data_IF_392996668311
#
_entry.id   IF_392996668311
#
_cell.length_a   1.000
_cell.length_b   1.000
_cell.length_c   1.000
_cell.angle_alpha   90.00
_cell.angle_beta   90.00
_cell.angle_gamma   90.00
#
_symmetry.space_group_name_H-M   'P 1'
#
loop_
_entity.id
_entity.type
_entity.pdbx_description
1 polymer ?
#
# COMPACT_ATOMS: atom_id res chain seq x y z
N UNK A 1 -32.16 -17.78 -12.77
CA UNK A 1 -30.81 -17.25 -13.32
C UNK A 1 -31.00 -15.39 -13.00
N UNK A 2 -31.54 -14.67 -12.38
CA UNK A 2 -31.70 -13.61 -12.23
C UNK A 2 -30.89 -13.50 -11.03
N UNK A 3 -30.62 -13.82 -10.10
CA UNK A 3 -29.48 -13.59 -9.14
C UNK A 3 -28.70 -12.79 -9.45
N UNK A 4 -27.40 -13.36 -10.27
CA UNK A 4 -26.44 -12.68 -10.99
C UNK A 4 -26.65 -11.29 -11.68
N UNK A 5 -28.16 -10.97 -12.41
CA UNK A 5 -28.56 -10.12 -12.77
C UNK A 5 -28.57 -8.85 -11.68
N UNK A 6 -28.89 -8.79 -10.59
CA UNK A 6 -29.35 -7.79 -9.33
C UNK A 6 -27.57 -7.60 -8.63
N UNK A 7 -26.31 -8.65 -9.11
CA UNK A 7 -25.11 -8.04 -8.52
C UNK A 7 -24.64 -6.71 -9.45
N UNK A 8 -24.47 -5.69 -8.52
CA UNK A 8 -24.13 -4.16 -8.71
C UNK A 8 -22.37 -4.16 -8.92
N UNK A 9 -21.51 -4.96 -9.84
CA UNK A 9 -20.42 -5.11 -10.09
C UNK A 9 -19.70 -4.08 -10.22
N UNK A 10 -19.98 -2.50 -10.08
CA UNK A 10 -19.15 -1.79 -9.50
C UNK A 10 -18.35 -1.36 -8.16
N UNK A 11 -19.13 -2.38 -7.10
CA UNK A 11 -17.51 -1.95 -6.20
C UNK A 11 -16.77 -2.78 -5.89
N UNK A 12 -17.29 -4.09 -7.07
CA UNK A 12 -15.85 -4.84 -7.10
C UNK A 12 -14.80 -4.45 -7.86
N UNK A 13 -15.44 -3.67 -9.39
CA UNK A 13 -14.39 -3.28 -9.95
C UNK A 13 -13.67 -2.02 -9.48
N UNK A 14 -14.33 -1.35 -8.93
CA UNK A 14 -13.60 -0.01 -7.83
C UNK A 14 -12.50 -0.65 -7.21
N UNK A 15 -13.01 -1.87 -6.11
CA UNK A 15 -11.94 -2.54 -5.81
C UNK A 15 -10.77 -2.85 -5.94
N UNK A 16 -10.98 -3.95 -6.95
CA UNK A 16 -9.87 -4.27 -7.59
C UNK A 16 -8.88 -3.33 -8.44
N UNK A 17 -9.29 -2.42 -8.95
CA UNK A 17 -8.53 -1.12 -9.61
C UNK A 17 -7.74 -0.80 -8.34
N UNK A 18 -8.42 -0.13 -7.37
CA UNK A 18 -7.76 0.30 -6.45
C UNK A 18 -7.01 -0.30 -5.65
N UNK A 19 -7.01 -1.66 -5.27
CA UNK A 19 -6.26 -2.94 -4.97
C UNK A 19 -4.82 -2.64 -5.73
N UNK A 20 -5.25 -3.27 -7.14
CA UNK A 20 -4.06 -3.08 -8.10
C UNK A 20 -3.28 -1.92 -7.85
N UNK A 21 -3.45 -0.78 -7.96
CA UNK A 21 -2.99 0.65 -8.09
C UNK A 21 -2.28 0.24 -6.74
N UNK A 22 -2.42 0.07 -5.61
CA UNK A 22 -2.51 0.73 -4.55
C UNK A 22 -0.91 -0.33 -4.37
N UNK A 23 -1.22 -1.45 -4.77
CA UNK A 23 -0.22 -2.55 -4.72
C UNK A 23 1.18 -2.52 -5.53
N UNK A 24 0.97 -1.68 -6.83
CA UNK A 24 2.06 -1.60 -7.46
C UNK A 24 2.82 -0.64 -7.09
N UNK A 25 2.26 0.73 -6.19
CA UNK A 25 2.88 1.93 -5.28
C UNK A 25 3.05 1.39 -4.63
N UNK A 26 3.09 0.43 -3.82
CA UNK A 26 3.24 -0.11 -2.61
C UNK A 26 4.80 -0.79 -2.93
N UNK A 27 4.20 -1.71 -4.03
CA UNK A 27 5.66 -2.92 -4.29
C UNK A 27 6.88 -1.84 -5.29
N UNK A 28 7.07 -1.21 -5.65
CA UNK A 28 7.76 -0.10 -6.04
C UNK A 28 8.51 0.47 -5.16
N UNK A 29 7.21 1.55 -4.18
CA UNK A 29 8.06 2.37 -2.87
C UNK A 29 8.64 1.15 -1.89
N UNK A 30 7.86 0.22 -1.65
CA UNK A 30 8.32 -1.50 -0.49
C UNK A 30 9.66 -1.63 -0.66
N UNK A 31 10.00 -2.00 -2.20
CA UNK A 31 11.24 -2.33 -3.08
C UNK A 31 12.19 -1.56 -2.43
N UNK A 32 12.19 0.22 -2.97
CA UNK A 32 12.77 0.45 -2.65
C UNK A 32 13.51 1.12 -1.56
N UNK A 33 12.24 1.35 -0.50
CA UNK A 33 12.34 1.68 1.02
C UNK A 33 13.11 1.03 1.29
N UNK A 34 13.17 -0.33 1.26
CA UNK A 34 13.94 -1.83 2.18
C UNK A 34 15.50 -1.50 1.41
N UNK A 35 15.35 -2.07 0.12
CA UNK A 35 16.71 -1.33 -0.43
C UNK A 35 17.96 -0.44 0.31
N UNK A 36 16.76 0.76 0.60
CA UNK A 36 17.40 2.39 1.12
C UNK A 36 17.76 2.16 2.96
N UNK A 37 16.90 0.95 3.54
CA UNK A 37 17.06 0.63 4.97
C UNK A 37 18.12 -0.22 5.17
N UNK A 38 18.34 -0.81 4.20
CA UNK A 38 19.63 -1.81 4.03
C UNK A 38 20.85 -1.10 4.23
N UNK A 39 20.94 0.35 3.71
CA UNK A 39 22.70 0.93 3.71
C UNK A 39 22.63 2.09 4.75
N UNK A 40 21.52 2.25 5.69
CA UNK A 40 21.78 2.71 6.73
C UNK A 40 21.94 2.33 7.49
N UNK A 41 22.43 3.35 9.13
CA UNK A 41 23.24 2.62 10.38
C UNK A 41 21.91 2.09 11.17
N UNK A 42 22.24 1.07 12.12
CA UNK A 42 21.21 0.39 12.79
C UNK A 42 20.66 1.00 13.68
N UNK A 43 20.65 2.33 14.18
CA UNK A 43 19.89 3.20 14.86
C UNK A 43 18.97 4.06 13.63
N UNK A 44 19.19 4.15 12.41
CA UNK A 44 18.39 5.13 11.45
C UNK A 44 17.56 4.17 11.31
N UNK A 45 18.17 2.67 10.75
CA UNK A 45 17.52 1.63 10.10
C UNK A 45 16.02 1.44 11.78
N UNK A 46 16.29 1.41 12.35
CA UNK A 46 15.34 1.19 13.52
C UNK A 46 13.88 1.99 13.14
N UNK A 47 14.55 3.68 13.49
CA UNK A 47 13.69 4.60 13.53
C UNK A 47 12.74 4.46 11.97
N UNK A 48 13.52 4.31 11.49
CA UNK A 48 12.67 4.33 9.60
C UNK A 48 11.55 3.39 9.91
N UNK A 49 11.97 1.72 10.50
CA UNK A 49 10.66 0.65 10.60
C UNK A 49 10.12 1.11 11.48
N UNK A 50 10.37 1.97 12.93
CA UNK A 50 9.27 2.45 13.74
C UNK A 50 7.74 3.50 12.90
N UNK A 51 8.77 4.52 11.78
CA UNK A 51 8.24 4.82 11.12
C UNK A 51 6.99 4.87 10.18
N UNK A 52 7.45 3.28 9.55
CA UNK A 52 7.08 3.33 8.27
C UNK A 52 6.00 1.91 8.75
N UNK A 53 6.08 1.12 9.90
CA UNK A 53 4.97 0.45 10.52
C UNK A 53 4.05 0.97 11.17
N UNK A 54 4.29 2.31 11.62
CA UNK A 54 2.90 3.37 12.45
C UNK A 54 1.72 3.01 12.02
N UNK A 55 1.47 2.98 10.27
CA UNK A 55 0.15 2.60 9.81
C UNK A 55 -0.50 0.93 9.97
N UNK A 56 0.70 -0.15 10.08
CA UNK A 56 0.11 -1.31 10.78
C UNK A 56 -0.43 -1.36 11.52
N UNK A 57 0.01 -0.55 12.64
CA UNK A 57 0.04 -0.78 14.57
C UNK A 57 -1.11 0.16 14.77
N UNK A 58 -1.94 1.32 14.04
CA UNK A 58 -2.57 1.78 14.25
C UNK A 58 -3.66 1.82 13.71
N UNK A 59 -4.86 1.78 13.90
CA UNK A 59 -6.36 1.15 13.27
C UNK A 59 -6.85 2.06 12.20
N UNK A 60 -6.85 1.40 10.97
CA UNK A 60 -7.04 1.80 10.16
C UNK A 60 -7.95 2.96 10.61
N UNK A 61 -9.01 3.26 10.65
CA UNK A 61 -10.06 4.01 10.88
C UNK A 61 -9.07 5.47 11.34
N UNK A 62 -8.09 5.00 12.28
CA UNK A 62 -7.21 6.24 12.69
C UNK A 62 -6.11 6.76 12.04
N UNK A 63 -6.00 6.16 11.13
CA UNK A 63 -4.76 6.03 9.68
C UNK A 63 -5.82 6.86 8.74
N UNK A 64 -6.76 6.54 8.59
CA UNK A 64 -7.52 7.29 7.49
C UNK A 64 -8.02 8.27 8.06
N UNK A 65 -8.49 8.87 9.42
CA UNK A 65 -8.75 10.11 9.68
C UNK A 65 -7.63 10.95 9.84
N UNK A 66 -6.31 10.40 10.29
CA UNK A 66 -4.41 10.80 10.27
C UNK A 66 -4.90 11.94 8.48
N UNK A 67 -4.99 10.51 7.48
CA UNK A 67 -5.06 11.18 6.26
C UNK A 67 -5.91 12.34 5.88
N UNK A 68 -7.04 12.09 6.20
CA UNK A 68 -7.95 13.19 5.95
C UNK A 68 -7.44 14.68 6.46
N UNK A 69 -7.34 14.80 7.86
CA UNK A 69 -6.54 15.59 8.48
C UNK A 69 -5.36 16.42 7.50
N UNK A 70 -4.53 15.88 6.90
CA UNK A 70 -3.36 15.80 6.27
C UNK A 70 -3.56 16.80 4.50
N UNK A 71 -4.73 16.09 4.12
CA UNK A 71 -5.02 16.22 3.16
C UNK A 71 -6.27 16.91 2.71
N UNK A 72 -7.15 17.52 3.96
CA UNK A 72 -8.11 17.99 4.03
C UNK A 72 -8.11 19.39 3.41
N UNK A 73 -8.89 19.91 2.04
CA UNK A 73 -8.61 21.46 1.95
C UNK A 73 -8.62 22.14 2.44
N UNK A 74 -8.84 22.49 3.98
CA UNK A 74 -8.52 23.44 4.60
C UNK A 74 -7.22 23.63 5.13
N UNK A 75 -6.00 22.27 4.80
CA UNK A 75 -4.90 22.81 5.49
C UNK A 75 -3.62 22.47 4.01
N UNK A 76 -2.71 23.29 4.21
CA UNK A 76 -1.70 23.59 3.33
C UNK A 76 -1.53 22.72 1.88
N UNK A 77 -1.40 21.09 2.61
CA UNK A 77 -0.91 19.96 1.37
C UNK A 77 -2.22 20.17 0.92
N UNK A 78 -3.78 19.72 1.52
CA UNK A 78 -4.50 19.70 -0.13
C UNK A 78 -4.75 20.98 -0.42
N UNK A 79 -4.65 22.03 0.12
CA UNK A 79 -4.88 23.67 -0.75
C UNK A 79 -4.00 23.32 -1.97
N UNK A 80 -2.53 23.21 -1.79
CA UNK A 80 -1.46 23.30 -2.96
C UNK A 80 -2.02 21.51 -4.22
N UNK A 81 -2.47 20.82 -3.27
CA UNK A 81 -2.49 19.60 -4.28
C UNK A 81 -3.74 20.14 -5.40
N UNK A 82 -4.33 20.99 -4.55
CA UNK A 82 -5.94 20.87 -5.15
C UNK A 82 -5.60 22.56 -6.58
N UNK A 83 -4.48 23.19 -5.76
CA UNK A 83 -4.03 24.40 -6.72
C UNK A 83 -3.40 24.47 -8.25
N UNK A 84 -2.48 22.89 -7.79
CA UNK A 84 -1.68 23.14 -8.66
C UNK A 84 -1.98 21.88 -9.95
N UNK A 85 -2.35 20.74 -9.25
CA UNK A 85 -3.20 19.60 -9.59
C UNK A 85 -4.30 18.99 -10.11
N UNK A 86 -5.27 20.10 -9.44
CA UNK A 86 -6.78 20.18 -9.68
C UNK A 86 -7.38 18.44 -9.08
N UNK A 87 -5.91 18.17 -8.05
CA UNK A 87 -6.21 16.78 -7.07
C UNK A 87 -6.91 16.79 -5.94
N UNK A 88 -8.17 16.40 -6.29
CA UNK A 88 -9.16 16.43 -5.12
C UNK A 88 -8.94 14.80 -4.86
N UNK A 89 -8.34 14.66 -3.17
CA UNK A 89 -7.96 13.65 -2.50
C UNK A 89 -9.19 13.04 -1.99
N UNK A 90 -9.59 13.58 -0.51
CA UNK A 90 -10.70 13.43 0.04
C UNK A 90 -12.07 13.47 -0.74
N UNK A 91 -12.93 12.49 -0.50
CA UNK A 91 -14.09 12.51 -0.92
C UNK A 91 -14.03 11.77 -2.47
N UNK A 92 -12.70 11.06 -2.85
CA UNK A 92 -12.42 10.92 -4.31
C UNK A 92 -11.95 9.28 -4.70
N UNK A 93 -12.00 9.07 -5.62
CA UNK A 93 -10.98 7.42 -5.89
C UNK A 93 -9.83 7.90 -5.33
N UNK A 94 -9.18 8.70 -5.75
CA UNK A 94 -7.62 8.83 -5.86
C UNK A 94 -7.02 9.13 -4.01
N UNK A 95 -7.96 9.34 -3.40
CA UNK A 95 -7.96 9.12 -1.52
C UNK A 95 -8.53 7.46 -1.50
N UNK A 96 -9.20 6.44 -1.86
CA UNK A 96 -9.43 5.33 -2.17
C UNK A 96 -7.68 4.66 -2.19
N UNK A 97 -7.23 5.05 -3.68
CA UNK A 97 -5.98 4.32 -3.29
C UNK A 97 -4.94 4.47 -2.31
N UNK A 98 -4.60 6.37 -1.69
CA UNK A 98 -4.20 6.33 -0.94
C UNK A 98 -4.11 5.56 0.37
N UNK A 99 -5.55 6.02 0.78
CA UNK A 99 -5.36 4.95 1.81
C UNK A 99 -5.14 3.69 1.41
N UNK A 100 -5.54 2.72 0.99
CA UNK A 100 -4.98 1.46 0.62
C UNK A 100 -3.61 1.60 0.29
N UNK A 101 -3.02 2.28 -0.14
CA UNK A 101 -1.31 2.35 -0.54
C UNK A 101 -0.65 2.56 1.07
N UNK A 102 -1.80 3.78 1.63
CA UNK A 102 -0.62 4.00 2.80
C UNK A 102 -0.70 2.55 4.04
N UNK A 103 -1.94 2.06 3.78
CA UNK A 103 -2.25 0.97 5.30
C UNK A 103 -1.26 -0.58 4.95
N UNK A 104 -1.42 -0.99 3.52
CA UNK A 104 -0.83 -1.83 2.92
C UNK A 104 0.91 -1.67 2.53
N UNK A 105 1.31 -0.49 2.62
CA UNK A 105 2.86 -0.69 2.13
C UNK A 105 3.99 -0.68 3.36
N UNK A 106 3.64 -0.65 5.07
CA UNK A 106 3.86 -1.84 5.52
C UNK A 106 4.59 -3.03 5.05
N UNK A 107 3.31 -3.61 5.12
CA UNK A 107 3.69 -4.90 4.79
C UNK A 107 4.61 -5.53 3.62
N UNK A 108 4.61 -4.33 2.42
CA UNK A 108 5.30 -4.97 1.27
C UNK A 108 7.03 -4.51 1.47
N UNK A 109 7.62 -2.97 2.38
CA UNK A 109 8.19 -3.23 2.79
C UNK A 109 9.48 -4.00 3.65
N UNK A 110 8.36 -4.47 5.11
CA UNK A 110 8.66 -5.92 5.38
C UNK A 110 9.03 -7.40 4.99
N UNK A 111 8.05 -7.24 3.72
CA UNK A 111 8.11 -8.48 3.55
C UNK A 111 9.83 -8.39 2.34
N UNK A 112 9.70 -7.32 1.37
CA UNK A 112 10.48 -7.18 0.49
C UNK A 112 12.04 -7.25 1.39
N UNK A 113 12.19 -6.46 2.61
CA UNK A 113 13.28 -6.51 3.25
C UNK A 113 13.62 -7.64 4.08
N UNK A 114 13.08 -8.48 4.54
CA UNK A 114 13.04 -9.64 4.93
C UNK A 114 13.72 -10.30 3.71
N UNK A 115 13.33 -10.57 2.62
CA UNK A 115 13.68 -11.00 1.74
C UNK A 115 15.37 -10.90 1.23
N UNK A 116 15.21 -9.70 1.28
CA UNK A 116 16.60 -9.05 1.04
C UNK A 116 17.89 -9.60 2.14
N UNK A 117 17.28 -9.75 3.58
CA UNK A 117 18.26 -10.12 4.75
C UNK A 117 18.25 -11.11 4.86
N UNK A 118 17.25 -12.25 3.97
CA UNK A 118 17.80 -13.80 3.72
C UNK A 118 19.07 -13.93 2.82
N UNK A 119 19.11 -13.16 2.06
CA UNK A 119 20.28 -13.13 1.06
C UNK A 119 21.77 -13.18 1.28
N UNK A 120 22.30 -14.54 1.37
CA UNK A 120 23.90 -15.21 1.89
C UNK A 120 24.71 -13.70 1.12
N UNK A 121 25.19 -13.20 2.06
CA UNK A 121 26.59 -11.96 2.00
C UNK A 121 27.40 -12.48 0.75
N UNK A 122 27.57 -14.09 0.83
CA UNK A 122 28.93 -14.47 0.49
C UNK A 122 28.18 -14.25 -1.65
N UNK A 123 27.45 -14.43 -1.56
CA UNK A 123 26.84 -13.75 -3.06
C UNK A 123 27.31 -12.88 -3.51
N UNK A 124 27.20 -11.43 -2.51
CA UNK A 124 27.27 -10.22 -2.98
C UNK A 124 28.82 -10.08 -3.03
N UNK A 125 29.60 -11.13 -1.97
CA UNK A 125 31.10 -10.58 -2.07
C UNK A 125 31.25 -11.70 -3.34
N UNK A 126 31.29 -12.43 -3.88
CA UNK A 126 31.47 -13.18 -5.30
C UNK A 126 31.08 -12.28 -6.56
N UNK A 127 30.31 -11.73 -6.33
CA UNK A 127 30.10 -10.80 -7.16
C UNK A 127 31.26 -9.27 -7.41
N UNK A 128 31.37 -8.72 -6.10
CA UNK A 128 32.00 -7.98 -6.36
C UNK A 128 33.82 -8.83 -6.65
N UNK A 129 33.98 -9.63 -6.15
CA UNK A 129 35.29 -10.30 -7.01
C UNK A 129 35.34 -9.87 -8.27
N UNK A 130 34.01 -10.59 -8.88
CA UNK A 130 34.33 -10.50 -10.07
C UNK A 130 34.06 -9.03 -10.96
N UNK A 131 34.34 -8.01 -10.24
CA UNK A 131 34.11 -6.60 -10.60
C UNK A 131 33.11 -6.37 -11.18
N UNK A 132 31.68 -7.18 -10.42
CA UNK A 132 30.37 -6.41 -11.03
C UNK A 132 30.10 -5.22 -9.58
N UNK A 133 29.46 -4.15 -10.95
CA UNK A 133 29.04 -3.02 -9.98
C UNK A 133 27.57 -3.52 -9.35
N UNK A 134 27.31 -2.80 -8.17
CA UNK A 134 26.40 -2.65 -6.94
C UNK A 134 25.14 -2.93 -7.58
N UNK A 135 24.92 -2.07 -8.38
CA UNK A 135 23.53 -2.24 -9.13
C UNK A 135 23.17 -3.36 -9.94
N UNK A 136 24.34 -4.04 -10.58
CA UNK A 136 24.72 -4.96 -11.08
C UNK A 136 24.15 -6.62 -10.46
N UNK A 137 24.92 -6.38 -9.08
CA UNK A 137 24.73 -7.39 -8.14
C UNK A 137 23.19 -7.77 -7.23
N UNK A 138 22.53 -6.63 -7.18
CA UNK A 138 21.15 -6.19 -6.98
C UNK A 138 20.48 -7.05 -8.08
N UNK A 139 20.51 -6.50 -9.06
CA UNK A 139 19.66 -7.03 -9.71
C UNK A 139 19.68 -8.36 -10.41
N UNK A 140 20.43 -8.60 -10.71
CA UNK A 140 20.95 -10.00 -10.89
C UNK A 140 21.23 -11.12 -10.20
N UNK A 141 21.76 -10.95 -8.80
CA UNK A 141 21.77 -11.69 -7.19
C UNK A 141 20.73 -11.76 -6.65
N UNK A 142 21.11 -10.22 -5.92
CA UNK A 142 19.60 -10.38 -4.80
C UNK A 142 18.20 -10.13 -5.32
N UNK A 143 17.67 -9.41 -6.24
CA UNK A 143 16.35 -9.97 -6.70
C UNK A 143 15.97 -11.20 -7.11
N UNK A 144 16.76 -11.70 -8.26
CA UNK A 144 15.95 -13.17 -8.24
C UNK A 144 16.14 -14.03 -7.11
N UNK A 145 17.29 -13.79 -6.39
CA UNK A 145 16.92 -14.74 -4.93
C UNK A 145 16.18 -14.29 -3.98
N UNK A 146 16.13 -13.37 -3.48
CA UNK A 146 14.85 -12.58 -3.04
C UNK A 146 13.75 -12.79 -3.24
N UNK A 147 13.48 -13.38 -4.80
CA UNK A 147 12.14 -13.00 -5.68
C UNK A 147 11.16 -14.06 -5.04
N UNK A 148 10.84 -14.95 -4.13
CA UNK A 148 9.73 -15.86 -3.43
C UNK A 148 9.48 -14.96 -2.67
N UNK A 149 10.31 -14.15 -1.89
CA UNK A 149 9.73 -13.28 -0.48
C UNK A 149 9.53 -12.34 -1.24
N UNK A 150 9.47 -11.74 -2.34
CA UNK A 150 9.21 -10.19 -2.54
C UNK A 150 7.61 -10.80 -3.20
N UNK A 151 7.50 -11.64 -4.06
CA UNK A 151 6.30 -12.43 -4.37
C UNK A 151 4.94 -12.75 -3.49
N UNK A 152 5.82 -13.47 -2.12
CA UNK A 152 4.69 -13.69 -1.25
C UNK A 152 3.96 -12.29 -0.57
N UNK A 153 5.30 -11.13 -0.14
CA UNK A 153 5.07 -10.00 -0.07
C UNK A 153 3.51 -8.72 -0.71
N UNK A 154 4.15 -9.36 -2.05
CA UNK A 154 3.77 -8.48 -3.01
C UNK A 154 1.83 -9.47 -3.06
N UNK A 155 1.55 -10.55 -3.20
CA UNK A 155 0.53 -10.85 -2.53
C UNK A 155 0.15 -11.06 -1.35
N UNK A 156 0.03 -10.61 -0.22
CA UNK A 156 -0.21 -10.06 0.98
C UNK A 156 -0.50 -8.79 1.11
N UNK A 157 0.18 -7.94 0.52
CA UNK A 157 0.46 -6.42 0.03
C UNK A 157 -1.23 -5.93 -0.50
N UNK A 158 -1.35 -6.99 -1.68
CA UNK A 158 -2.20 -6.98 -2.67
C UNK A 158 -4.08 -7.47 -1.69
N UNK A 159 -3.60 -8.63 -0.78
CA UNK A 159 -4.84 -8.82 0.18
C UNK A 159 -5.32 -8.04 0.56
N UNK A 160 -4.35 -7.13 1.39
CA UNK A 160 -4.56 -5.98 2.57
C UNK A 160 -5.09 -5.45 1.75
N UNK A 161 -5.01 -4.58 0.60
CA UNK A 161 -5.18 -3.39 -0.03
C UNK A 161 -7.02 -3.97 -0.54
N UNK A 162 -7.35 -4.83 -1.24
CA UNK A 162 -8.37 -4.87 -1.39
C UNK A 162 -9.46 -5.41 -0.19
N UNK A 163 -9.01 -5.77 0.84
CA UNK A 163 -9.58 -5.89 2.11
C UNK A 163 -9.82 -4.63 2.99
N UNK A 164 -9.19 -3.57 2.11
CA UNK A 164 -8.70 -2.29 3.21
C UNK A 164 -10.69 -1.63 3.10
N UNK A 165 -10.72 -1.40 4.41
CA UNK A 165 -12.43 -0.72 4.57
C UNK A 165 -12.12 0.73 5.68
N UNK A 166 -11.15 0.31 6.69
CA UNK A 166 -11.33 1.79 7.38
C UNK A 166 -10.73 3.07 7.44
N UNK A 167 -10.17 2.97 6.89
CA UNK A 167 -8.85 3.99 6.29
C UNK A 167 -9.98 4.86 5.02
N UNK A 168 -10.24 3.68 3.61
CA UNK A 168 -10.97 4.35 2.73
C UNK A 168 -12.35 5.14 3.86
N UNK A 169 -13.44 4.55 4.12
CA UNK A 169 -14.71 5.24 4.50
C UNK A 169 -14.10 6.02 4.96
N UNK A 170 -13.10 6.70 5.80
CA UNK A 170 -12.46 7.77 6.90
C UNK A 170 -12.59 8.55 5.58
N UNK A 171 -11.36 8.53 4.64
CA UNK A 171 -11.05 9.43 3.94
C UNK A 171 -11.68 9.58 2.57
N UNK A 172 -12.31 8.42 1.70
CA UNK A 172 -12.65 8.95 0.28
C UNK A 172 -14.28 8.91 0.59
N UNK A 173 -14.76 8.51 1.51
CA UNK A 173 -16.11 7.90 2.40
C UNK A 173 -16.84 6.88 1.71
N UNK A 174 -18.32 6.74 1.04
CA UNK A 174 -18.91 5.88 0.66
C UNK A 174 -20.00 6.21 -0.44
N UNK A 175 -19.21 6.75 -1.51
CA UNK A 175 -20.37 7.53 -2.77
C UNK A 175 -20.46 6.65 -3.81
N UNK A 176 -21.17 6.21 -4.42
CA UNK A 176 -22.01 4.83 -4.96
C UNK A 176 -21.40 5.45 -6.66
N UNK A 177 -20.90 4.07 -6.80
CA UNK A 177 -20.01 4.10 -8.43
C UNK A 177 -18.48 5.36 -8.50
N UNK A 178 -18.88 5.71 -7.24
CA UNK A 178 -16.94 6.64 -7.42
C UNK A 178 -16.61 5.80 -6.36
N UNK A 179 -16.69 5.74 -4.91
CA UNK A 179 -15.62 5.17 -3.76
C UNK A 179 -15.88 3.88 -3.22
N UNK A 180 -17.34 3.78 -3.64
CA UNK A 180 -17.99 2.49 -3.23
C UNK A 180 -16.78 1.45 -3.48
N UNK A 181 -16.14 0.93 -2.37
CA UNK A 181 -15.50 0.01 -2.32
C UNK A 181 -16.25 -1.21 -1.88
N UNK A 182 -16.32 -2.57 -2.16
CA UNK A 182 -17.10 -4.19 -1.31
C UNK A 182 -16.63 -4.48 -0.19
N UNK A 183 -15.34 -3.89 0.40
CA UNK A 183 -15.96 -3.93 1.91
C UNK A 183 -16.61 -2.77 2.27
N UNK A 184 -16.76 -1.44 2.17
CA UNK A 184 -17.58 -0.19 2.24
C UNK A 184 -19.41 -0.76 2.16
N UNK A 185 -19.37 -1.08 0.55
CA UNK A 185 -20.75 -1.95 0.47
C UNK A 185 -21.09 -3.10 1.01
N UNK A 186 -20.60 -4.24 1.61
CA UNK A 186 -21.25 -5.04 2.55
C UNK A 186 -21.37 -4.24 3.73
N UNK A 187 -20.52 -3.70 4.49
CA UNK A 187 -21.27 -3.31 6.17
C UNK A 187 -22.40 -2.63 6.29
N UNK A 188 -23.38 -1.79 5.03
CA UNK A 188 -24.58 -1.39 4.99
C UNK A 188 -25.45 -2.57 4.78
N UNK A 189 -25.02 -3.40 3.86
CA UNK A 189 -26.24 -4.40 3.64
C UNK A 189 -26.28 -5.38 4.77
N UNK A 190 -25.12 -5.42 5.58
CA UNK A 190 -25.68 -6.26 7.37
C UNK A 190 -26.04 -5.15 7.79
N UNK A 191 -26.02 -4.14 8.26
CA UNK A 191 -26.98 -3.23 9.22
C UNK A 191 -28.37 -2.83 8.62
N UNK A 192 -28.53 -3.06 7.45
CA UNK A 192 -30.16 -2.37 7.28
C UNK A 192 -31.29 -4.16 7.01
N UNK A 193 -30.33 -5.02 7.93
CA UNK A 193 -30.70 -6.85 7.50
C UNK A 193 -30.86 -7.03 9.20
N UNK A 194 -30.77 -6.07 9.76
CA UNK A 194 -30.84 -6.13 11.46
C UNK A 194 -32.23 -5.06 12.15
N UNK A 195 -32.70 -4.55 11.35
CA UNK A 195 -33.86 -3.70 11.26
C UNK A 195 -34.81 -4.32 10.78
#
# INVERSE_FOLDING_TARGET
MDFLASINMSPLLISLKTAIIATVVAFFGGIACARWAMKLKPLSKSILDGILNLPLVLPPTVAGFLLLLIFSLKRPLGIYLWEHYQLKVVLSWPGCVLAATVVAFPLMYRNARAAFEQVDVNYIYAGRTLGLSEWTIFRKVVIPVAGPGIASGTILTFARALGEYGATSMLAGNILGKTRTMAVGDRRRSQCTEL
#
